data_IF_465464789100
#
_entry.id   IF_465464789100
#
_cell.length_a   1.000
_cell.length_b   1.000
_cell.length_c   1.000
_cell.angle_alpha   90.00
_cell.angle_beta   90.00
_cell.angle_gamma   90.00
#
_symmetry.space_group_name_H-M   'P 1'
#
loop_
_entity.id
_entity.type
_entity.pdbx_description
1 polymer ?
#
# COMPACT_ATOMS: atom_id res chain seq x y z
N UNK A 1 -9.37 37.91 4.10
CA UNK A 1 -9.54 36.59 4.85
C UNK A 1 -10.68 35.92 3.64
N UNK A 2 -9.86 35.17 2.87
CA UNK A 2 -10.52 34.20 1.63
C UNK A 2 -11.05 32.96 1.97
N UNK A 3 -12.46 32.99 1.88
CA UNK A 3 -13.09 31.41 2.58
C UNK A 3 -12.68 30.07 2.28
N UNK A 4 -12.30 29.54 3.25
CA UNK A 4 -11.52 28.25 2.91
C UNK A 4 -12.67 27.44 2.29
N UNK A 5 -12.23 26.90 1.24
CA UNK A 5 -13.52 26.40 0.67
C UNK A 5 -12.83 25.13 0.69
N UNK A 6 -13.99 24.51 1.77
CA UNK A 6 -14.16 23.00 1.49
C UNK A 6 -14.87 22.29 0.61
N UNK A 7 -14.65 21.05 0.16
CA UNK A 7 -15.37 20.23 -1.01
C UNK A 7 -15.65 18.38 -1.09
N UNK A 8 -16.06 18.07 -1.43
CA UNK A 8 -16.79 16.69 -1.44
C UNK A 8 -17.10 16.63 -2.94
N UNK A 9 -15.95 15.43 -3.27
CA UNK A 9 -15.59 15.19 -5.02
C UNK A 9 -16.21 13.62 -4.56
N UNK A 10 -17.68 12.83 -5.23
CA UNK A 10 -18.08 11.28 -5.32
C UNK A 10 -17.60 11.39 -6.96
N UNK A 11 -16.84 9.84 -7.15
CA UNK A 11 -15.79 8.70 -7.89
C UNK A 11 -16.61 7.73 -8.16
N UNK A 12 -16.66 6.76 -9.42
CA UNK A 12 -16.71 5.62 -9.09
C UNK A 12 -15.87 4.86 -7.97
N UNK A 13 -14.91 5.22 -7.60
CA UNK A 13 -13.68 4.78 -7.17
C UNK A 13 -13.76 5.57 -5.63
N UNK A 14 -14.78 6.11 -5.39
CA UNK A 14 -14.74 6.44 -3.56
C UNK A 14 -15.53 8.20 -3.89
N UNK A 15 -14.99 8.27 -2.31
CA UNK A 15 -14.98 9.86 -2.53
C UNK A 15 -13.82 10.99 -1.44
N UNK A 16 -13.45 11.93 -2.19
CA UNK A 16 -12.71 12.74 -1.50
C UNK A 16 -13.14 13.90 -0.74
N UNK A 17 -13.38 14.04 0.06
CA UNK A 17 -13.41 15.05 1.09
C UNK A 17 -12.47 15.92 1.86
N UNK A 18 -12.01 17.42 1.00
CA UNK A 18 -11.32 18.02 1.51
C UNK A 18 -11.82 19.30 2.39
N UNK A 19 -11.07 19.51 3.52
CA UNK A 19 -11.71 20.42 4.22
C UNK A 19 -11.40 21.50 4.47
N UNK A 20 -10.59 21.56 3.31
CA UNK A 20 -10.09 23.18 2.68
C UNK A 20 -8.81 23.72 3.44
N UNK A 21 -8.29 23.09 4.29
CA UNK A 21 -7.41 23.79 5.35
C UNK A 21 -6.01 22.35 4.55
N UNK A 22 -5.82 21.33 4.93
CA UNK A 22 -4.52 20.43 4.86
C UNK A 22 -4.92 19.10 5.29
N UNK A 23 -6.50 18.70 5.34
CA UNK A 23 -6.61 17.32 5.38
C UNK A 23 -7.39 16.68 4.12
N UNK A 24 -6.91 15.86 3.25
CA UNK A 24 -7.97 14.93 2.66
C UNK A 24 -8.99 13.73 3.44
N UNK A 25 -9.90 13.48 3.31
CA UNK A 25 -10.59 12.23 3.77
C UNK A 25 -11.08 11.47 2.67
N UNK A 26 -10.20 10.09 2.26
CA UNK A 26 -10.92 9.37 1.48
C UNK A 26 -11.17 8.25 1.73
N UNK A 27 -12.51 8.04 1.39
CA UNK A 27 -13.77 6.81 1.27
C UNK A 27 -13.89 6.33 0.40
N UNK A 28 -13.60 4.72 0.72
CA UNK A 28 -13.67 3.99 -0.72
C UNK A 28 -14.93 2.89 -0.08
N UNK A 29 -16.06 3.51 0.06
CA UNK A 29 -17.47 2.98 0.94
C UNK A 29 -18.22 2.33 -0.55
N UNK A 30 -17.79 2.69 -1.78
CA UNK A 30 -18.73 1.95 -3.03
C UNK A 30 -18.15 1.14 -3.56
N UNK A 31 -19.20 -0.01 -3.23
CA UNK A 31 -19.45 -1.64 -4.06
C UNK A 31 -19.42 -1.14 -5.57
N UNK A 32 -18.37 -1.52 -6.90
CA UNK A 32 -18.43 -1.16 -8.05
C UNK A 32 -18.96 -2.23 -8.75
N UNK A 33 -19.94 -2.68 -9.44
CA UNK A 33 -19.96 -3.69 -9.66
C UNK A 33 -18.85 -3.82 -11.33
N UNK A 34 -18.29 -5.34 -11.31
CA UNK A 34 -17.43 -5.68 -12.32
C UNK A 34 -16.07 -5.62 -11.98
N UNK A 35 -15.81 -5.02 -10.44
CA UNK A 35 -14.27 -5.61 -10.20
C UNK A 35 -13.93 -6.30 -9.97
N UNK A 36 -12.90 -6.84 -10.37
CA UNK A 36 -12.12 -8.23 -10.01
C UNK A 36 -11.95 -8.18 -8.43
N UNK A 37 -11.87 -9.12 -7.65
CA UNK A 37 -12.38 -9.58 -6.23
C UNK A 37 -10.95 -8.87 -5.42
N UNK A 38 -9.99 -8.59 -5.75
CA UNK A 38 -8.64 -8.38 -5.29
C UNK A 38 -9.18 -6.76 -5.03
N UNK A 39 -9.45 -6.25 -6.21
CA UNK A 39 -9.70 -4.58 -5.68
C UNK A 39 -10.93 -4.55 -5.35
N UNK A 40 -12.22 -5.51 -5.23
CA UNK A 40 -13.13 -5.00 -4.21
C UNK A 40 -12.85 -5.25 -3.03
N UNK A 41 -12.24 -6.31 -2.48
CA UNK A 41 -11.62 -6.92 -1.47
C UNK A 41 -10.56 -5.62 -0.86
N UNK A 42 -9.78 -5.01 -1.48
CA UNK A 42 -9.06 -3.75 -1.16
C UNK A 42 -9.80 -2.83 -0.78
N UNK A 43 -10.53 -2.40 -1.62
CA UNK A 43 -11.39 -0.91 -1.46
C UNK A 43 -12.35 -0.94 -0.18
N UNK A 44 -13.18 -2.27 0.09
CA UNK A 44 -13.76 -2.51 1.16
C UNK A 44 -13.28 -2.21 2.51
N UNK A 45 -11.63 -2.73 2.53
CA UNK A 45 -10.94 -3.03 3.52
C UNK A 45 -10.18 -1.83 3.91
N UNK A 46 -9.62 -1.05 2.61
CA UNK A 46 -9.36 0.49 3.33
C UNK A 46 -10.54 1.29 4.21
N UNK A 47 -11.33 1.45 3.15
CA UNK A 47 -12.81 1.87 4.68
C UNK A 47 -12.06 3.50 4.08
N UNK A 48 -11.86 3.97 5.23
CA UNK A 48 -11.42 5.35 5.30
C UNK A 48 -10.00 5.80 5.24
N UNK A 49 -9.44 6.50 5.02
CA UNK A 49 -7.90 7.00 4.76
C UNK A 49 -7.61 8.68 5.11
N UNK A 50 -7.33 8.99 6.25
CA UNK A 50 -6.80 10.67 6.40
C UNK A 50 -5.43 10.83 5.74
N UNK A 51 -5.21 11.76 4.65
CA UNK A 51 -4.16 11.80 3.84
C UNK A 51 -4.09 13.75 3.99
N UNK A 52 -3.08 13.99 4.99
CA UNK A 52 -2.20 15.45 4.69
C UNK A 52 -1.64 15.58 3.90
N UNK A 53 -2.04 16.98 3.20
CA UNK A 53 -1.70 17.41 2.62
C UNK A 53 -0.50 17.99 1.70
N UNK A 54 0.61 17.40 2.82
CA UNK A 54 2.11 17.22 3.09
C UNK A 54 2.36 16.09 2.72
N UNK A 55 1.34 14.77 1.87
CA UNK A 55 2.08 14.13 1.82
C UNK A 55 2.06 13.90 0.17
N UNK A 56 0.97 15.54 -0.50
CA UNK A 56 0.76 15.49 -1.51
C UNK A 56 2.26 15.89 -2.73
N UNK A 57 2.64 15.21 -3.64
CA UNK A 57 3.21 16.10 -4.69
C UNK A 57 3.04 16.98 -5.22
N UNK A 58 1.61 16.16 -6.05
CA UNK A 58 0.58 17.15 -7.12
C UNK A 58 -0.78 16.59 -6.78
N UNK A 59 -1.78 17.14 -7.61
CA UNK A 59 -2.98 17.10 -7.72
C UNK A 59 -3.30 17.22 -9.09
N UNK A 60 -3.57 16.34 -10.01
CA UNK A 60 -3.56 16.02 -11.97
C UNK A 60 -5.46 15.85 -11.99
N UNK A 61 -5.91 16.59 -12.67
CA UNK A 61 -7.10 16.79 -13.04
C UNK A 61 -6.93 16.55 -14.84
N UNK A 62 -8.07 15.54 -15.18
CA UNK A 62 -8.03 15.31 -16.91
C UNK A 62 -9.51 14.88 -17.05
N UNK A 63 -10.10 14.53 -17.94
CA UNK A 63 -11.03 14.28 -18.56
C UNK A 63 -11.38 13.00 -18.31
N UNK A 64 -10.41 12.30 -17.57
CA UNK A 64 -10.89 10.75 -16.83
C UNK A 64 -11.55 11.05 -15.53
N UNK A 65 -11.05 12.51 -14.57
CA UNK A 65 -10.88 12.52 -13.55
C UNK A 65 -10.16 13.04 -13.12
N UNK A 66 -9.59 12.68 -11.37
CA UNK A 66 -8.87 13.59 -10.39
C UNK A 66 -7.71 12.38 -9.99
N UNK A 67 -6.85 12.95 -9.85
CA UNK A 67 -5.95 11.97 -9.47
C UNK A 67 -4.45 12.83 -8.30
N UNK A 68 -4.61 12.72 -7.15
CA UNK A 68 -3.79 12.58 -5.91
C UNK A 68 -2.36 11.75 -6.34
N UNK A 69 -1.30 12.43 -6.18
CA UNK A 69 0.02 12.24 -6.91
C UNK A 69 0.63 12.11 -5.57
N UNK A 70 0.62 11.13 -4.49
CA UNK A 70 1.87 11.47 -3.50
C UNK A 70 3.07 11.71 -3.71
N UNK A 71 4.01 12.05 -2.36
CA UNK A 71 5.56 11.70 -2.49
C UNK A 71 5.58 10.56 -2.32
N UNK A 72 6.90 9.99 -2.72
CA UNK A 72 7.84 8.87 -2.76
C UNK A 72 7.87 8.69 -1.40
N UNK A 73 7.45 7.44 -0.20
CA UNK A 73 7.61 7.24 1.02
C UNK A 73 7.08 7.98 1.91
N UNK A 74 5.51 8.38 0.98
CA UNK A 74 4.73 9.30 2.35
C UNK A 74 3.67 8.24 3.05
N UNK A 75 3.25 6.89 1.49
CA UNK A 75 2.63 5.79 1.77
C UNK A 75 2.46 4.58 1.84
N UNK A 76 3.27 3.97 3.66
CA UNK A 76 3.62 2.70 3.33
C UNK A 76 3.23 1.89 2.33
N UNK A 77 1.34 1.82 2.14
CA UNK A 77 0.63 0.96 0.98
C UNK A 77 1.58 1.48 -0.25
N UNK A 78 1.71 2.89 -0.65
CA UNK A 78 1.89 2.73 -2.16
C UNK A 78 3.29 2.21 -2.59
N UNK A 79 4.50 2.49 -1.33
CA UNK A 79 5.60 1.79 -1.38
C UNK A 79 5.86 0.66 -1.39
N UNK A 80 4.93 -0.50 -0.80
CA UNK A 80 5.12 -1.97 -1.07
C UNK A 80 4.56 -2.36 -2.46
N UNK A 81 3.31 -1.71 -3.31
CA UNK A 81 3.20 -2.06 -4.53
C UNK A 81 3.74 -1.62 -5.49
N UNK A 82 5.18 -0.65 -5.10
CA UNK A 82 5.85 0.03 -6.72
C UNK A 82 5.03 0.39 -7.48
N UNK A 83 3.69 0.57 -7.23
CA UNK A 83 3.16 1.40 -7.97
C UNK A 83 2.41 0.00 -9.13
N UNK A 84 2.28 -0.45 -8.96
CA UNK A 84 1.62 -2.16 -9.40
C UNK A 84 0.47 -2.42 -8.56
N UNK A 85 -0.30 -1.66 -8.14
CA UNK A 85 -1.35 -1.97 -8.10
C UNK A 85 -2.17 -2.53 -9.32
N UNK A 86 -3.30 -3.53 -9.19
CA UNK A 86 -4.30 -3.60 -9.78
C UNK A 86 -5.42 -2.07 -10.27
N UNK A 87 -5.55 -1.39 -9.03
CA UNK A 87 -5.79 -0.26 -8.73
C UNK A 87 -5.50 0.82 -8.37
N UNK A 88 -5.59 2.06 -8.50
CA UNK A 88 -4.61 3.04 -8.08
C UNK A 88 -5.45 3.53 -6.87
N UNK A 89 -5.35 3.37 -5.44
CA UNK A 89 -6.49 3.92 -4.48
C UNK A 89 -6.57 5.71 -4.80
N UNK A 90 -5.78 6.20 -5.31
CA UNK A 90 -5.23 7.95 -5.49
C UNK A 90 -5.94 8.35 -6.46
N UNK A 91 -6.65 7.53 -7.23
CA UNK A 91 -6.92 7.94 -9.06
C UNK A 91 -8.90 7.46 -8.51
N UNK A 92 -9.51 9.10 -8.40
CA UNK A 92 -10.96 9.39 -8.86
C UNK A 92 -11.19 9.88 -10.16
N UNK A 93 -11.45 8.35 -10.85
CA UNK A 93 -12.13 8.68 -11.80
C UNK A 93 -13.50 9.22 -12.41
N UNK A 94 -14.29 9.59 -13.17
CA UNK A 94 -16.04 9.92 -13.82
C UNK A 94 -16.53 10.77 -12.37
N UNK A 95 -15.35 12.20 -11.81
CA UNK A 95 -16.07 13.01 -11.11
C UNK A 95 -16.48 13.90 -11.64
N UNK A 96 -17.21 14.80 -11.49
CA UNK A 96 -17.58 16.41 -12.10
C UNK A 96 -16.40 16.93 -12.08
N UNK A 97 -16.17 17.43 -13.48
CA UNK A 97 -14.59 18.73 -13.97
C UNK A 97 -14.55 19.46 -13.39
N UNK A 98 -15.63 20.56 -13.13
CA UNK A 98 -15.95 21.38 -12.33
C UNK A 98 -15.21 21.71 -11.18
N UNK A 99 -16.13 20.79 -10.52
CA UNK A 99 -15.69 20.03 -9.09
C UNK A 99 -13.90 19.45 -8.74
N UNK A 100 -14.15 18.98 -9.49
CA UNK A 100 -12.17 18.37 -9.16
C UNK A 100 -11.32 19.18 -9.63
N UNK A 101 -11.44 20.68 -10.65
CA UNK A 101 -10.78 21.42 -10.92
C UNK A 101 -10.65 22.70 -9.68
N UNK A 102 -11.72 22.89 -9.42
CA UNK A 102 -11.93 23.83 -7.61
C UNK A 102 -11.62 23.29 -6.60
N UNK A 103 -11.53 21.91 -6.35
CA UNK A 103 -10.54 20.97 -5.07
C UNK A 103 -9.38 21.14 -5.71
N UNK A 104 -8.80 20.73 -6.75
CA UNK A 104 -7.14 20.77 -7.31
C UNK A 104 -6.60 21.93 -7.30
N UNK A 105 -7.22 23.07 -7.80
CA UNK A 105 -6.69 24.74 -7.30
C UNK A 105 -6.64 24.95 -5.50
N UNK A 106 -7.69 24.22 -5.20
CA UNK A 106 -7.25 24.83 -3.63
C UNK A 106 -6.23 24.06 -2.98
N UNK A 107 -6.22 22.87 -3.44
CA UNK A 107 -5.27 21.53 -2.96
C UNK A 107 -3.21 22.51 -3.08
N UNK A 108 -3.62 23.04 -4.81
CA UNK A 108 -2.30 23.60 -4.71
C UNK A 108 -1.69 24.86 -4.75
N UNK A 109 -2.60 25.95 -4.39
CA UNK A 109 -3.15 26.62 -3.22
C UNK A 109 -2.49 26.61 -2.03
N UNK A 110 -2.96 25.66 -0.95
CA UNK A 110 -2.35 25.10 -0.01
C UNK A 110 -0.78 24.35 0.42
N UNK A 111 -0.77 23.55 -0.93
CA UNK A 111 0.66 22.76 -1.29
C UNK A 111 1.90 24.58 -1.31
N UNK A 112 1.65 25.46 -2.33
CA UNK A 112 2.22 26.53 -2.12
C UNK A 112 2.28 26.98 -1.00
N UNK A 113 1.24 27.46 -0.35
CA UNK A 113 1.25 28.07 1.14
C UNK A 113 1.70 27.50 2.40
N UNK A 114 2.39 26.25 2.19
CA UNK A 114 2.82 25.32 3.42
C UNK A 114 4.14 25.20 3.01
N UNK A 115 4.21 25.56 1.66
CA UNK A 115 5.78 25.48 1.25
C UNK A 115 6.10 23.47 1.06
N UNK A 116 5.26 22.97 1.06
CA UNK A 116 5.00 21.63 0.65
C UNK A 116 6.25 20.97 -0.30
N UNK A 117 7.33 20.25 -0.69
CA UNK A 117 8.31 20.22 -1.36
C UNK A 117 7.74 18.77 -1.83
N UNK A 118 7.89 19.04 -3.31
CA UNK A 118 7.97 18.01 -4.58
C UNK A 118 8.85 16.66 -4.31
N UNK A 119 9.74 16.69 -3.29
CA UNK A 119 10.71 15.87 -3.09
C UNK A 119 9.74 14.70 -2.54
N UNK A 120 10.84 13.63 -2.56
CA UNK A 120 10.61 12.05 -1.11
C UNK A 120 9.91 12.66 -0.33
N UNK A 121 9.51 12.00 0.30
CA UNK A 121 9.28 11.80 1.99
C UNK A 121 10.13 11.44 2.68
N UNK A 122 10.57 12.00 3.88
CA UNK A 122 11.62 11.42 4.82
C UNK A 122 11.13 10.61 5.60
N UNK A 123 9.48 10.41 5.73
CA UNK A 123 9.19 9.68 6.76
C UNK A 123 7.50 9.01 6.28
N UNK A 124 7.08 8.29 6.70
CA UNK A 124 5.56 7.76 6.76
C UNK A 124 4.37 9.00 7.02
N UNK A 125 4.09 9.77 5.95
CA UNK A 125 2.75 11.17 6.56
C UNK A 125 1.05 9.86 6.49
N UNK A 126 1.22 9.03 5.96
CA UNK A 126 -0.21 8.37 5.94
C UNK A 126 0.48 6.89 7.04
N UNK A 127 -1.01 6.93 7.91
CA UNK A 127 -0.97 5.14 8.34
C UNK A 127 -1.14 4.32 7.86
N UNK A 128 0.09 3.44 7.53
CA UNK A 128 -0.71 2.16 7.45
C UNK A 128 -2.00 1.57 7.23
N UNK A 129 -2.59 0.48 6.45
CA UNK A 129 -3.99 0.11 6.59
C UNK A 129 -4.44 -0.91 8.05
N UNK A 130 -5.38 -1.28 8.48
CA UNK A 130 -4.84 -1.97 9.94
C UNK A 130 -4.98 -3.57 8.93
N UNK A 131 -3.89 -4.37 9.35
CA UNK A 131 -3.19 -5.15 9.52
C UNK A 131 -2.96 -6.23 10.42
N UNK A 132 -3.17 -7.67 10.15
CA UNK A 132 -2.59 -8.87 11.27
C UNK A 132 -1.96 -8.71 11.89
N UNK A 133 -1.44 -9.12 13.30
CA UNK A 133 -0.26 -9.50 13.83
C UNK A 133 0.60 -10.75 12.86
N UNK A 134 -0.26 -11.43 12.70
CA UNK A 134 -0.01 -13.15 11.98
C UNK A 134 -0.26 -13.48 10.23
N UNK A 135 0.60 -13.53 9.93
CA UNK A 135 -0.01 -13.46 8.26
C UNK A 135 0.63 -15.55 8.14
N UNK A 136 -0.24 -15.69 7.95
CA UNK A 136 -0.89 -16.93 7.36
C UNK A 136 -0.86 -17.50 5.85
N UNK A 137 0.16 -17.50 5.06
CA UNK A 137 0.28 -17.79 3.55
C UNK A 137 0.20 -19.65 3.38
N UNK A 138 0.68 -19.84 2.25
CA UNK A 138 0.47 -21.19 2.06
C UNK A 138 1.69 -22.21 2.42
N UNK A 139 3.02 -21.85 2.42
CA UNK A 139 3.72 -22.54 3.12
C UNK A 139 4.60 -22.04 4.40
N UNK A 140 4.29 -20.70 4.62
CA UNK A 140 5.11 -20.21 5.76
C UNK A 140 3.75 -19.69 6.44
N UNK A 141 4.23 -19.36 7.91
CA UNK A 141 3.53 -18.08 8.19
C UNK A 141 4.23 -17.23 9.11
N UNK A 142 3.86 -15.78 8.46
CA UNK A 142 4.57 -14.50 9.45
C UNK A 142 3.98 -14.12 11.00
N UNK A 143 5.06 -13.82 11.35
CA UNK A 143 4.85 -13.10 12.63
C UNK A 143 5.99 -12.11 13.14
N UNK A 144 4.94 -10.90 13.90
CA UNK A 144 6.21 -9.91 14.18
C UNK A 144 6.24 -10.44 15.58
N UNK A 145 7.20 -10.05 16.20
CA UNK A 145 7.55 -10.25 17.76
C UNK A 145 8.94 -9.90 18.10
N UNK A 146 9.12 -9.19 18.85
CA UNK A 146 10.12 -9.06 20.13
C UNK A 146 11.10 -8.41 18.98
N UNK A 147 10.55 -6.97 18.09
CA UNK A 147 11.90 -6.98 17.26
C UNK A 147 12.48 -7.77 15.93
N UNK A 148 11.55 -8.98 15.72
CA UNK A 148 11.95 -9.91 14.57
C UNK A 148 11.00 -10.30 13.71
N UNK A 149 11.18 -10.06 12.69
CA UNK A 149 10.47 -11.22 11.40
C UNK A 149 10.73 -12.35 11.77
N UNK A 150 9.52 -13.55 11.67
CA UNK A 150 9.97 -14.99 11.62
C UNK A 150 8.79 -15.53 10.68
N UNK A 151 9.46 -16.29 9.95
CA UNK A 151 9.18 -16.98 8.94
C UNK A 151 8.96 -18.64 9.21
N UNK A 152 7.58 -18.99 10.25
CA UNK A 152 7.50 -20.49 10.55
C UNK A 152 6.97 -21.30 9.01
N UNK A 153 7.85 -22.48 8.56
CA UNK A 153 7.40 -23.06 7.74
C UNK A 153 6.28 -24.03 8.13
N UNK A 154 5.67 -24.19 7.01
CA UNK A 154 4.99 -25.77 7.22
C UNK A 154 5.08 -26.50 6.74
N UNK A 155 4.63 -27.75 6.94
CA UNK A 155 4.91 -29.22 5.79
C UNK A 155 5.11 -28.78 4.51
N UNK A 156 4.23 -28.15 4.21
CA UNK A 156 3.75 -27.85 2.85
C UNK A 156 5.58 -27.46 2.37
N UNK A 157 6.29 -26.65 3.07
CA UNK A 157 7.46 -25.79 2.21
C UNK A 157 8.92 -27.08 1.99
N UNK A 158 8.67 -26.13 0.63
CA UNK A 158 10.20 -27.32 0.13
C UNK A 158 11.19 -27.29 1.21
N UNK A 159 12.23 -28.32 0.96
CA UNK A 159 13.38 -28.57 1.21
C UNK A 159 14.34 -27.24 1.13
N UNK A 160 14.18 -26.67 0.30
CA UNK A 160 15.21 -25.63 0.27
C UNK A 160 15.24 -24.22 1.22
N UNK A 161 13.88 -24.42 1.30
CA UNK A 161 13.20 -23.27 2.04
C UNK A 161 13.17 -23.56 3.65
N UNK A 162 13.16 -24.91 4.12
CA UNK A 162 13.64 -24.97 5.10
C UNK A 162 15.23 -25.33 5.22
N UNK A 163 16.13 -25.31 4.48
CA UNK A 163 17.19 -25.09 4.39
C UNK A 163 18.28 -24.75 5.68
N UNK A 164 17.24 -23.05 6.63
CA UNK A 164 17.95 -22.99 7.78
C UNK A 164 17.23 -23.37 9.11
N UNK A 165 16.36 -24.57 8.73
CA UNK A 165 15.70 -24.61 9.83
C UNK A 165 13.85 -24.83 9.59
N UNK A 166 13.27 -25.22 10.99
CA UNK A 166 11.75 -24.91 10.52
C UNK A 166 11.00 -23.66 10.42
N UNK A 167 12.00 -22.48 11.23
CA UNK A 167 11.81 -21.26 11.41
C UNK A 167 12.73 -20.68 10.75
N UNK A 168 12.96 -19.25 10.61
CA UNK A 168 13.77 -18.17 10.12
C UNK A 168 13.42 -17.37 10.08
N UNK A 169 14.01 -16.25 11.05
CA UNK A 169 13.89 -15.13 11.59
C UNK A 169 14.60 -14.41 11.74
N UNK A 170 14.42 -13.09 11.01
CA UNK A 170 15.51 -11.55 10.82
C UNK A 170 15.01 -10.51 11.73
N UNK A 171 16.08 -9.99 12.35
CA UNK A 171 16.09 -8.45 12.88
C UNK A 171 15.14 -7.63 11.84
N UNK A 172 14.05 -6.67 12.98
CA UNK A 172 13.35 -5.78 11.66
C UNK A 172 14.47 -4.58 11.11
N UNK A 173 16.03 -4.58 12.05
CA UNK A 173 16.57 -3.50 11.52
C UNK A 173 17.46 -3.63 10.62
N UNK A 174 17.44 -5.37 10.05
CA UNK A 174 18.51 -6.03 8.90
C UNK A 174 17.48 -5.81 8.13
N UNK A 175 16.21 -5.86 8.24
CA UNK A 175 15.12 -5.44 7.32
C UNK A 175 15.47 -4.27 5.71
N UNK A 176 15.75 -4.57 4.95
CA UNK A 176 16.15 -3.13 3.41
C UNK A 176 14.96 -2.48 3.09
N UNK A 177 14.58 -3.86 2.56
CA UNK A 177 13.34 -3.91 1.45
C UNK A 177 11.97 -5.04 1.73
N UNK A 178 10.41 -4.99 1.16
CA UNK A 178 9.75 -5.66 1.45
C UNK A 178 8.97 -5.68 0.10
N UNK A 179 8.80 -7.09 -0.55
CA UNK A 179 8.30 -6.99 -2.04
C UNK A 179 7.25 -8.17 -1.89
N UNK A 180 6.37 -7.26 -2.57
CA UNK A 180 4.74 -7.99 -2.13
C UNK A 180 4.31 -8.60 -4.06
N UNK A 181 3.73 -9.55 -4.34
CA UNK A 181 3.63 -9.74 -5.68
C UNK A 181 1.57 -10.26 -4.99
N UNK A 182 0.78 -9.74 -6.03
CA UNK A 182 -0.23 -10.59 -5.51
C UNK A 182 -0.31 -11.79 -6.81
N UNK A 183 -1.54 -12.72 -6.25
CA UNK A 183 -1.87 -13.92 -7.20
C UNK A 183 -2.61 -13.05 -8.33
N UNK A 184 -1.36 -13.99 -9.09
CA UNK A 184 -2.59 -13.39 -10.71
C UNK A 184 -2.70 -14.53 -11.58
N UNK A 185 -4.23 -14.16 -12.15
CA UNK A 185 -4.98 -15.55 -12.33
C UNK A 185 -4.68 -16.46 -13.60
N UNK A 186 -5.12 -17.32 -14.04
CA UNK A 186 -5.08 -18.35 -15.44
C UNK A 186 -3.62 -19.01 -15.60
N UNK A 187 -2.12 -18.29 -15.26
CA UNK A 187 -1.21 -18.56 -15.47
C UNK A 187 0.20 -18.78 -14.71
N UNK A 188 -0.71 -19.26 -13.47
CA UNK A 188 -0.49 -19.81 -12.16
C UNK A 188 1.19 -19.38 -11.27
N UNK A 189 1.64 -17.58 -11.84
CA UNK A 189 2.63 -17.59 -11.05
C UNK A 189 1.90 -17.79 -9.57
N UNK A 190 2.27 -17.70 -8.32
CA UNK A 190 1.44 -17.31 -7.11
C UNK A 190 2.26 -15.96 -6.74
N UNK A 191 1.23 -15.39 -6.02
CA UNK A 191 1.51 -14.71 -5.32
C UNK A 191 2.48 -14.64 -4.27
N UNK A 192 3.28 -13.66 -3.68
CA UNK A 192 3.96 -14.06 -2.17
C UNK A 192 4.52 -12.47 -2.00
N UNK A 193 5.18 -12.70 -0.40
CA UNK A 193 5.53 -11.32 0.57
C UNK A 193 7.23 -12.15 0.77
N UNK A 194 7.94 -11.24 0.40
CA UNK A 194 9.55 -11.81 0.51
C UNK A 194 9.90 -10.18 0.74
N UNK A 195 11.29 -10.51 1.65
CA UNK A 195 11.78 -9.09 2.60
C UNK A 195 13.51 -9.88 2.06
N UNK A 196 14.00 -8.64 1.82
CA UNK A 196 15.70 -8.27 1.59
C UNK A 196 16.39 -7.99 2.74
N UNK A 197 17.35 -8.22 3.03
CA UNK A 197 18.29 -7.28 3.70
C UNK A 197 19.34 -7.04 2.98
N UNK A 198 20.55 -6.58 3.27
CA UNK A 198 22.06 -5.74 2.89
C UNK A 198 22.63 -7.26 2.42
N UNK A 199 22.45 -8.80 3.24
CA UNK A 199 23.02 -10.21 2.71
C UNK A 199 22.45 -10.79 1.77
N UNK A 200 21.23 -10.04 1.04
CA UNK A 200 20.62 -10.81 0.63
C UNK A 200 21.20 -10.74 -1.11
N UNK A 201 21.17 -12.00 -1.78
CA UNK A 201 21.81 -12.44 -3.13
C UNK A 201 21.15 -11.37 -4.29
N UNK A 202 22.01 -10.85 -4.82
CA UNK A 202 21.69 -10.06 -6.23
C UNK A 202 20.33 -10.99 -7.29
N UNK A 203 21.29 -12.52 -7.17
CA UNK A 203 20.47 -13.01 -7.53
C UNK A 203 19.81 -14.19 -6.99
N UNK A 204 18.19 -13.64 -6.83
CA UNK A 204 17.52 -14.94 -5.87
C UNK A 204 16.67 -15.76 -6.05
N UNK A 205 16.80 -17.01 -5.49
CA UNK A 205 16.00 -18.25 -5.86
C UNK A 205 14.38 -17.55 -6.22
N UNK A 206 13.87 -18.57 -6.95
CA UNK A 206 12.06 -18.34 -7.18
C UNK A 206 11.37 -18.65 -5.77
N UNK A 207 10.09 -17.56 -5.50
CA UNK A 207 9.93 -16.98 -4.00
C UNK A 207 10.04 -18.67 -3.25
N UNK A 208 8.89 -19.71 -4.41
CA UNK A 208 8.59 -20.94 -3.61
C UNK A 208 9.93 -21.85 -2.96
N UNK A 209 11.43 -21.43 -3.38
CA UNK A 209 12.33 -22.27 -2.73
C UNK A 209 13.44 -20.71 -1.84
N UNK A 210 12.65 -19.37 -1.78
CA UNK A 210 13.43 -18.65 -1.41
C UNK A 210 13.19 -19.09 0.54
N UNK A 211 13.60 -18.73 1.09
CA UNK A 211 13.47 -19.14 2.96
C UNK A 211 13.01 -17.39 3.43
N UNK A 212 13.28 -16.40 2.69
CA UNK A 212 12.61 -15.10 2.85
C UNK A 212 11.51 -14.90 1.88
N UNK A 213 11.14 -15.54 1.36
CA UNK A 213 9.73 -15.46 0.58
C UNK A 213 8.66 -16.06 1.61
N UNK A 214 7.51 -15.68 1.44
CA UNK A 214 6.08 -16.74 1.81
C UNK A 214 5.28 -16.71 0.58
N UNK A 215 4.74 -17.75 -0.07
CA UNK A 215 3.48 -17.87 -0.74
C UNK A 215 2.45 -17.44 -0.12
N UNK A 216 1.45 -16.91 -0.84
CA UNK A 216 0.32 -15.88 -0.01
C UNK A 216 -0.38 -16.98 -0.89
N UNK A 217 -1.63 -17.46 0.17
CA UNK A 217 -2.42 -18.50 0.62
C UNK A 217 -3.91 -17.72 -0.27
N UNK A 218 -4.85 -18.48 -1.17
CA UNK A 218 -6.09 -17.75 -2.09
C UNK A 218 -6.67 -17.31 -1.35
N UNK A 219 -6.74 -15.80 -1.40
CA UNK A 219 -7.88 -14.66 -1.33
C UNK A 219 -7.11 -14.09 -0.21
N UNK A 220 -5.68 -14.39 0.36
CA UNK A 220 -4.90 -13.81 1.66
C UNK A 220 -3.95 -12.42 1.23
N UNK A 221 -4.47 -11.92 -0.28
CA UNK A 221 -3.45 -10.86 -1.15
C UNK A 221 -3.31 -9.96 -0.56
N UNK A 222 -4.80 -8.97 0.15
CA UNK A 222 -5.02 -8.08 0.59
C UNK A 222 -4.29 -8.14 2.08
N UNK A 223 -4.64 -9.02 2.59
CA UNK A 223 -3.88 -9.34 3.99
C UNK A 223 -2.30 -9.21 3.98
N UNK A 224 -2.03 -9.93 3.05
CA UNK A 224 -0.08 -9.92 3.06
C UNK A 224 0.18 -8.34 2.57
N UNK A 225 -0.73 -7.85 1.70
CA UNK A 225 -0.39 -6.23 1.28
C UNK A 225 -0.61 -5.10 2.54
N UNK A 226 -1.14 -5.92 3.46
CA UNK A 226 -1.87 -4.76 4.49
C UNK A 226 -0.71 -5.06 5.61
N UNK A 227 0.15 -6.65 5.45
CA UNK A 227 0.96 -7.05 7.08
C UNK A 227 2.45 -6.40 6.11
N UNK A 228 2.66 -6.44 5.06
CA UNK A 228 4.11 -5.75 4.50
C UNK A 228 3.79 -3.85 4.35
N UNK A 229 2.78 -3.40 4.28
CA UNK A 229 2.64 -2.05 4.27
C UNK A 229 3.10 -1.71 6.20
N UNK A 230 2.53 -2.51 6.76
CA UNK A 230 2.42 -2.26 8.27
C UNK A 230 3.88 -2.56 8.33
N UNK A 231 4.71 -3.86 8.17
CA UNK A 231 6.23 -3.84 8.18
C UNK A 231 6.86 -3.06 7.57
N UNK A 232 6.79 -2.33 6.35
CA UNK A 232 7.82 -0.96 6.26
C UNK A 232 7.70 0.31 7.02
N UNK A 233 7.09 -0.18 7.85
CA UNK A 233 6.71 1.43 9.19
C UNK A 233 7.41 0.81 10.18
N UNK A 234 7.89 -0.04 10.45
CA UNK A 234 8.13 -1.28 11.44
C UNK A 234 10.20 -0.73 11.35
N UNK A 235 10.15 -1.03 9.72
CA UNK A 235 11.68 -1.57 9.40
C UNK A 235 12.28 0.48 8.95
N UNK A 236 11.33 0.94 8.59
CA UNK A 236 11.87 2.40 8.64
C UNK A 236 10.53 3.68 9.28
N UNK A 237 10.78 3.22 10.89
CA UNK A 237 10.01 4.21 11.44
C UNK A 237 9.93 5.55 11.13
#
# INVERSE_FOLDING_TARGET
MGRVASGELTSTNGTVVWDGIGILRLRYDGTQAGLDALTSSLRTRLGERVLPVEALRAVEVSSTGLKLVLRDGADPLQSVTGGQVLMDPYDFPQVDPALAEQIARDIRSTLVRRDVPATPSARWLLAPPAAPDRLEGRDAILSVANGRLTFAYKRSAGRKKKSLGQQWSVPLGEIVDVEWTPNQGWLGARGFLRVATDSTPVERPKPKHDPAAMLIEGGADVDALFFAARLLTRIRP
#
